data_IF_689221163984
#
_entry.id   IF_689221163984
#
_cell.length_a   1.000
_cell.length_b   1.000
_cell.length_c   1.000
_cell.angle_alpha   90.00
_cell.angle_beta   90.00
_cell.angle_gamma   90.00
#
_symmetry.space_group_name_H-M   'P 1'
#
loop_
_entity.id
_entity.type
_entity.pdbx_description
1 polymer ?
#
# COMPACT_ATOMS: atom_id res chain seq x y z
N UNK A 1 13.16 -1.09 -27.51
CA UNK A 1 11.94 -0.76 -28.10
C UNK A 1 11.40 -1.11 -27.03
N UNK A 2 11.08 -0.08 -25.60
CA UNK A 2 10.52 -0.51 -24.65
C UNK A 2 9.86 0.49 -23.87
N UNK A 3 10.00 1.68 -24.92
CA UNK A 3 9.50 3.07 -23.96
C UNK A 3 8.07 3.59 -24.30
N UNK A 4 7.30 2.65 -25.45
CA UNK A 4 5.62 3.37 -25.57
C UNK A 4 4.71 2.38 -24.80
N UNK A 5 4.85 1.10 -24.98
CA UNK A 5 4.01 0.39 -24.11
C UNK A 5 3.76 0.71 -22.40
N UNK A 6 5.23 1.24 -21.95
CA UNK A 6 5.12 1.47 -20.42
C UNK A 6 4.46 2.58 -20.28
N UNK A 7 4.13 3.51 -21.30
CA UNK A 7 3.46 4.27 -20.76
C UNK A 7 1.57 4.13 -20.93
N UNK A 8 1.35 3.69 -21.59
CA UNK A 8 -0.31 2.95 -21.79
C UNK A 8 -0.43 1.98 -20.46
N UNK A 9 0.25 1.39 -19.97
CA UNK A 9 0.21 0.55 -18.93
C UNK A 9 0.43 1.04 -17.28
N UNK A 10 1.21 2.40 -17.63
CA UNK A 10 1.27 3.25 -16.30
C UNK A 10 -0.04 3.93 -16.46
N UNK A 11 -0.65 4.69 -17.53
CA UNK A 11 -1.65 5.42 -17.13
C UNK A 11 -3.43 4.26 -16.55
N UNK A 12 -2.81 3.05 -16.88
CA UNK A 12 -3.68 1.82 -15.99
C UNK A 12 -3.45 1.83 -14.90
N UNK A 13 -2.32 1.45 -14.61
CA UNK A 13 -2.02 1.05 -12.95
C UNK A 13 -1.87 1.96 -12.65
N UNK A 14 -1.66 3.54 -12.48
CA UNK A 14 -1.89 4.68 -11.06
C UNK A 14 -2.82 5.76 -11.27
N UNK A 15 -3.68 5.77 -10.00
CA UNK A 15 -4.25 6.54 -9.96
C UNK A 15 -4.37 7.99 -9.17
N UNK A 16 -3.31 8.55 -9.23
CA UNK A 16 -2.49 9.75 -8.76
C UNK A 16 -4.39 10.57 -8.03
N UNK A 17 -4.51 11.06 -7.05
CA UNK A 17 -5.33 12.01 -6.26
C UNK A 17 -5.49 13.05 -7.62
N UNK A 18 -6.88 13.77 -8.09
CA UNK A 18 -6.43 14.78 -8.94
C UNK A 18 -8.14 15.40 -8.64
N UNK A 19 -7.92 16.76 -7.96
CA UNK A 19 -6.52 17.64 -7.61
C UNK A 19 -6.14 16.64 -6.18
N UNK A 20 -4.62 17.13 -5.91
CA UNK A 20 -3.74 16.95 -4.24
C UNK A 20 -4.61 16.63 -3.24
N UNK A 21 -4.83 16.23 -2.14
CA UNK A 21 -5.41 16.12 -1.06
C UNK A 21 -5.09 17.11 0.19
N UNK A 22 -3.76 17.89 -0.62
CA UNK A 22 -2.67 18.99 0.36
C UNK A 22 -2.47 19.36 -0.41
N UNK A 23 -1.40 20.60 -0.45
CA UNK A 23 -0.34 21.56 -1.02
C UNK A 23 0.67 21.18 0.08
N UNK A 24 1.85 21.72 -0.34
CA UNK A 24 3.04 22.35 0.79
C UNK A 24 3.05 23.81 1.28
N UNK A 25 2.39 24.25 1.69
CA UNK A 25 2.70 26.02 2.56
C UNK A 25 3.89 25.97 3.20
N UNK A 26 4.59 26.50 2.68
CA UNK A 26 5.95 27.18 3.26
C UNK A 26 5.54 28.38 3.95
N UNK A 27 5.94 28.56 5.12
CA UNK A 27 5.84 29.45 6.23
C UNK A 27 7.01 30.66 6.16
N UNK A 28 7.04 31.85 5.52
CA UNK A 28 7.97 32.79 5.47
C UNK A 28 8.40 33.26 6.80
N UNK A 29 7.63 33.18 7.38
CA UNK A 29 8.32 33.44 9.01
C UNK A 29 8.55 32.70 9.83
N UNK A 30 8.18 31.45 9.49
CA UNK A 30 9.31 30.09 10.48
C UNK A 30 10.35 29.24 10.08
N UNK A 31 10.45 29.15 8.53
CA UNK A 31 11.08 28.49 7.36
C UNK A 31 10.32 27.30 7.71
N UNK A 32 9.39 26.89 8.22
CA UNK A 32 8.55 25.66 8.44
C UNK A 32 7.70 25.05 7.03
N UNK A 33 7.80 23.91 6.29
CA UNK A 33 6.58 23.37 5.73
C UNK A 33 5.77 22.49 6.22
N UNK A 34 4.57 22.72 5.83
CA UNK A 34 3.27 22.41 6.63
C UNK A 34 2.29 21.34 5.35
N UNK A 35 1.53 20.83 5.52
CA UNK A 35 0.48 20.16 4.44
C UNK A 35 -0.93 21.05 4.64
N UNK A 36 -0.99 21.67 3.87
CA UNK A 36 -2.70 23.05 4.04
C UNK A 36 -3.78 21.34 4.71
N UNK A 37 -3.91 22.56 5.68
CA UNK A 37 -5.04 22.23 6.50
C UNK A 37 -5.13 21.29 7.56
N UNK A 38 -3.44 21.20 7.97
CA UNK A 38 -3.60 20.16 8.83
C UNK A 38 -2.59 21.40 9.71
N UNK A 39 -2.49 20.80 11.56
CA UNK A 39 -1.69 22.17 12.22
C UNK A 39 -0.36 21.49 12.31
N UNK A 40 0.77 22.63 12.48
CA UNK A 40 1.88 22.13 12.42
C UNK A 40 2.17 21.55 13.74
N UNK A 41 3.20 20.53 13.61
CA UNK A 41 3.95 19.69 14.61
C UNK A 41 5.40 19.51 14.74
N UNK A 42 6.12 19.40 15.99
CA UNK A 42 7.50 19.80 16.43
C UNK A 42 7.52 18.47 15.38
N UNK A 43 7.23 17.47 15.76
CA UNK A 43 7.30 15.79 15.02
C UNK A 43 7.08 15.45 13.78
N UNK A 44 6.62 16.20 13.09
CA UNK A 44 6.42 16.34 11.62
C UNK A 44 7.41 16.79 10.49
N UNK A 45 8.40 16.06 9.51
CA UNK A 45 9.02 17.22 8.94
C UNK A 45 8.66 16.69 7.39
N UNK A 46 8.49 17.81 6.56
CA UNK A 46 8.57 17.50 5.28
C UNK A 46 9.70 18.12 4.37
N UNK A 47 9.32 17.18 3.74
CA UNK A 47 11.19 17.11 2.49
C UNK A 47 10.31 17.02 1.72
N UNK A 48 11.32 17.59 0.47
CA UNK A 48 11.38 17.57 -1.29
C UNK A 48 13.05 16.70 -1.59
N UNK A 49 12.65 15.05 -2.08
CA UNK A 49 13.72 14.25 -2.28
C UNK A 49 13.87 14.99 -4.01
N UNK A 50 15.12 14.49 -4.02
CA UNK A 50 15.27 14.40 -5.08
C UNK A 50 16.32 13.12 -5.97
N UNK A 51 15.24 12.77 -6.81
CA UNK A 51 15.23 11.12 -7.73
C UNK A 51 16.41 11.02 -8.32
N UNK A 52 17.09 9.77 -8.35
CA UNK A 52 17.91 9.49 -9.72
C UNK A 52 17.33 9.82 -11.43
N UNK A 53 15.61 9.88 -11.16
CA UNK A 53 15.99 10.58 -12.41
C UNK A 53 14.86 12.02 -12.42
N UNK A 54 15.33 12.48 -12.30
CA UNK A 54 15.39 14.40 -11.97
C UNK A 54 14.04 14.77 -11.34
N UNK A 55 13.40 13.57 -10.94
CA UNK A 55 11.90 14.35 -10.42
C UNK A 55 12.11 14.12 -8.84
N UNK A 56 11.13 15.60 -8.09
CA UNK A 56 11.50 16.01 -7.00
C UNK A 56 10.39 15.21 -6.41
N UNK A 57 10.68 14.60 -5.09
CA UNK A 57 9.02 14.22 -4.56
C UNK A 57 8.93 14.80 -3.37
N UNK A 58 7.32 14.60 -3.14
CA UNK A 58 7.27 15.50 -1.71
C UNK A 58 7.39 14.16 -0.60
N UNK A 59 8.12 14.05 0.57
CA UNK A 59 8.06 13.40 1.32
C UNK A 59 7.79 13.74 3.39
N UNK A 60 7.13 12.57 3.94
CA UNK A 60 6.81 13.16 5.14
C UNK A 60 7.55 12.15 6.21
N UNK A 61 8.56 12.95 7.36
CA UNK A 61 8.73 12.12 8.31
C UNK A 61 8.14 12.73 9.67
N UNK A 62 7.62 11.58 10.18
CA UNK A 62 7.55 11.59 11.87
C UNK A 62 8.13 10.79 12.93
N UNK A 63 8.75 11.50 13.63
CA UNK A 63 9.60 11.24 14.26
C UNK A 63 8.73 11.40 15.78
N UNK A 64 8.99 9.89 16.44
CA UNK A 64 8.89 9.30 17.68
C UNK A 64 9.68 9.35 18.86
N UNK A 65 9.64 9.71 19.91
CA UNK A 65 11.23 9.74 20.70
C UNK A 65 11.97 8.10 21.07
N UNK A 66 10.57 7.71 21.31
CA UNK A 66 11.33 6.40 21.83
C UNK A 66 11.94 5.21 20.68
N UNK A 67 11.99 5.52 19.18
CA UNK A 67 11.63 4.83 18.25
C UNK A 67 13.17 3.87 18.17
N UNK A 68 12.58 2.82 18.41
CA UNK A 68 14.15 2.02 18.13
C UNK A 68 14.10 1.33 16.63
N UNK A 69 13.32 2.00 15.48
CA UNK A 69 12.80 1.47 14.16
C UNK A 69 12.26 2.80 13.53
N UNK A 70 12.82 2.47 11.93
CA UNK A 70 12.07 3.19 11.36
C UNK A 70 11.40 2.76 10.08
N UNK A 71 9.84 3.26 9.97
CA UNK A 71 9.35 2.09 8.87
C UNK A 71 9.42 3.18 7.54
N UNK A 72 9.52 2.26 6.71
CA UNK A 72 9.75 3.44 4.94
C UNK A 72 8.59 3.26 4.26
N UNK A 73 7.64 3.68 4.27
CA UNK A 73 5.79 3.50 3.79
C UNK A 73 5.56 3.79 2.47
N UNK A 74 5.25 2.60 1.61
CA UNK A 74 5.31 2.70 0.64
C UNK A 74 3.61 2.73 -0.10
N UNK A 75 2.82 3.68 -0.16
CA UNK A 75 1.42 3.59 -0.13
C UNK A 75 0.87 2.88 -1.15
N UNK A 76 -0.47 3.00 -0.78
CA UNK A 76 -1.59 2.47 -1.83
C UNK A 76 -1.92 3.24 -2.67
N UNK A 77 -2.30 2.62 -4.26
CA UNK A 77 -2.88 3.70 -5.47
C UNK A 77 -3.79 4.44 -4.93
N UNK A 78 -4.71 5.52 -5.54
CA UNK A 78 -5.31 6.63 -4.96
C UNK A 78 -5.20 7.29 -3.66
N UNK A 79 -4.13 7.06 -3.20
CA UNK A 79 -3.53 8.24 -2.36
C UNK A 79 -2.38 9.04 -2.17
N UNK A 80 -2.51 10.08 -1.11
CA UNK A 80 -1.39 10.89 -1.32
C UNK A 80 -0.68 11.09 0.21
N UNK A 81 0.09 11.62 0.28
CA UNK A 81 0.68 12.25 2.02
C UNK A 81 -0.68 12.82 2.60
N UNK A 82 -1.47 13.63 2.22
CA UNK A 82 -2.29 14.27 2.64
C UNK A 82 -3.23 12.94 3.30
N UNK A 83 -3.58 12.45 2.80
CA UNK A 83 -4.90 11.15 3.36
C UNK A 83 -3.72 10.45 4.41
N UNK A 84 -2.66 10.37 4.35
CA UNK A 84 -2.07 9.27 4.88
C UNK A 84 -1.78 10.22 6.52
N UNK A 85 -1.69 11.34 6.23
CA UNK A 85 -0.95 12.18 7.48
C UNK A 85 -1.85 11.49 8.65
N UNK A 86 -3.13 11.26 9.11
CA UNK A 86 -3.19 10.77 10.21
C UNK A 86 -3.00 9.87 10.51
N UNK A 87 -2.82 8.63 9.43
CA UNK A 87 -2.49 7.31 10.02
C UNK A 87 -0.86 7.28 10.29
N UNK A 88 -0.34 8.01 10.05
CA UNK A 88 1.68 8.46 10.28
C UNK A 88 1.45 8.59 11.75
N UNK A 89 0.38 9.59 11.90
CA UNK A 89 0.59 10.20 13.67
C UNK A 89 -0.13 8.88 14.43
N UNK A 90 -0.68 8.27 13.70
CA UNK A 90 -1.51 6.91 15.03
C UNK A 90 -0.14 5.84 14.40
N UNK A 91 -0.10 5.79 13.49
CA UNK A 91 0.77 4.35 13.20
C UNK A 91 2.42 4.88 14.37
N UNK A 92 2.52 6.02 14.19
CA UNK A 92 4.16 6.21 15.17
C UNK A 92 3.68 6.49 16.01
N UNK A 93 2.64 6.95 16.96
CA UNK A 93 2.31 6.83 18.07
C UNK A 93 2.51 5.39 19.29
N UNK A 94 1.23 4.62 18.28
CA UNK A 94 0.74 3.06 18.69
C UNK A 94 1.76 2.45 18.78
N UNK A 95 3.20 2.15 17.67
CA UNK A 95 4.06 1.34 17.44
C UNK A 95 5.19 1.88 18.13
N UNK A 96 5.65 3.12 18.73
CA UNK A 96 6.69 3.98 18.86
C UNK A 96 7.51 3.48 18.14
N UNK A 97 7.27 4.14 16.69
CA UNK A 97 8.45 4.01 15.81
C UNK A 97 8.30 5.16 14.34
N UNK A 98 9.63 5.68 14.21
CA UNK A 98 9.88 6.53 13.47
C UNK A 98 9.09 6.32 11.80
N UNK A 99 8.74 7.22 10.83
CA UNK A 99 7.86 6.65 9.77
C UNK A 99 8.17 8.01 8.77
N UNK A 100 8.85 7.48 7.90
CA UNK A 100 9.22 8.10 6.31
C UNK A 100 8.09 7.92 5.34
N UNK A 101 7.32 8.47 4.82
CA UNK A 101 6.11 8.29 3.80
C UNK A 101 6.58 9.14 2.64
N UNK A 102 6.19 8.75 1.39
CA UNK A 102 6.72 9.55 0.24
C UNK A 102 5.49 9.47 -0.97
N UNK A 103 5.43 10.15 -1.44
CA UNK A 103 4.31 10.13 -2.74
C UNK A 103 5.39 9.85 -3.81
N UNK A 104 4.70 8.78 -4.85
CA UNK A 104 5.13 8.46 -6.20
C UNK A 104 5.68 10.20 -7.19
N UNK A 105 6.39 9.47 -8.33
CA UNK A 105 6.91 10.88 -9.17
C UNK A 105 5.20 10.73 -9.70
N UNK A 106 4.53 11.99 -9.89
CA UNK A 106 3.30 11.84 -10.15
C UNK A 106 2.22 11.84 -9.54
N UNK A 107 2.42 11.71 -7.91
CA UNK A 107 1.59 12.02 -7.01
C UNK A 107 1.06 13.02 -6.14
N UNK A 108 0.20 13.45 -5.24
CA UNK A 108 0.25 14.59 -4.53
C UNK A 108 0.92 15.60 -4.95
N UNK A 109 2.16 16.29 -4.29
CA UNK A 109 2.68 17.51 -4.86
C UNK A 109 4.18 16.59 -5.39
N UNK A 110 4.42 15.80 -5.56
CA UNK A 110 5.53 15.20 -6.72
C UNK A 110 5.65 15.40 -8.26
N UNK A 111 6.46 15.84 -8.59
CA UNK A 111 6.81 16.39 -9.76
C UNK A 111 6.92 14.44 -10.58
N UNK A 112 7.00 14.63 -12.52
CA UNK A 112 7.01 14.07 -13.16
C UNK A 112 5.97 12.61 -13.48
N UNK A 113 5.98 12.05 -13.86
CA UNK A 113 4.65 10.77 -13.94
C UNK A 113 4.77 9.32 -13.25
N UNK A 114 4.22 9.16 -13.23
CA UNK A 114 4.08 7.90 -12.38
C UNK A 114 4.52 6.41 -13.40
N UNK A 115 5.25 5.62 -12.93
CA UNK A 115 5.70 4.17 -13.78
C UNK A 115 6.78 3.53 -12.80
N UNK A 116 6.46 2.48 -13.24
CA UNK A 116 7.41 1.13 -12.28
C UNK A 116 8.94 1.94 -12.40
N UNK A 117 9.69 1.98 -13.12
CA UNK A 117 10.98 2.67 -13.09
C UNK A 117 11.21 3.88 -12.51
N UNK A 118 9.98 4.94 -12.27
CA UNK A 118 9.74 5.89 -11.54
C UNK A 118 9.95 5.61 -10.11
N UNK A 119 9.01 4.60 -9.34
CA UNK A 119 8.75 4.34 -8.35
C UNK A 119 9.74 3.56 -7.52
N UNK A 120 10.36 2.88 -8.40
CA UNK A 120 12.28 2.36 -8.13
C UNK A 120 12.95 3.35 -7.92
N UNK A 121 13.36 4.18 -8.61
CA UNK A 121 13.93 5.84 -8.46
C UNK A 121 13.41 6.18 -7.02
N UNK A 122 12.28 6.53 -6.89
CA UNK A 122 11.48 7.12 -5.43
C UNK A 122 11.94 6.68 -4.67
N UNK A 123 11.89 5.06 -4.24
CA UNK A 123 11.93 4.61 -2.74
C UNK A 123 13.14 4.81 -2.84
N UNK A 124 14.47 4.48 -3.90
CA UNK A 124 15.32 4.78 -3.13
C UNK A 124 15.89 5.74 -2.72
N UNK A 125 15.51 7.18 -3.36
CA UNK A 125 15.66 8.50 -2.43
C UNK A 125 14.74 8.67 -1.24
N UNK A 126 14.20 8.26 -0.92
CA UNK A 126 13.26 8.05 -0.03
C UNK A 126 14.37 6.91 1.11
N UNK A 127 14.63 6.09 0.74
CA UNK A 127 15.61 5.15 1.49
C UNK A 127 16.80 6.00 2.15
N UNK A 128 17.43 6.63 1.01
CA UNK A 128 18.88 7.10 0.73
C UNK A 128 18.93 8.77 2.21
N UNK A 129 17.67 9.27 2.17
CA UNK A 129 17.22 9.99 3.14
C UNK A 129 17.38 9.60 4.39
N UNK A 130 16.47 8.13 4.73
CA UNK A 130 16.47 7.90 6.05
C UNK A 130 18.28 7.73 6.29
N UNK A 131 18.95 7.46 5.02
CA UNK A 131 20.37 6.62 6.20
C UNK A 131 21.12 8.19 6.25
N UNK A 132 21.54 9.41 5.18
CA UNK A 132 21.96 10.35 5.04
C UNK A 132 21.59 11.48 6.05
N UNK A 133 20.25 11.63 6.11
CA UNK A 133 19.77 12.73 6.17
C UNK A 133 19.26 12.43 8.07
N UNK A 134 18.61 11.49 8.77
CA UNK A 134 18.42 10.66 9.59
C UNK A 134 19.04 9.62 10.32
N UNK A 135 20.48 9.56 9.86
CA UNK A 135 21.24 8.56 10.31
C UNK A 135 20.37 6.83 10.82
N UNK A 136 19.68 6.92 10.19
CA UNK A 136 18.99 5.71 10.08
C UNK A 136 19.84 4.23 9.90
N UNK A 137 19.56 3.72 10.81
CA UNK A 137 20.51 2.15 10.16
C UNK A 137 20.07 0.87 9.16
N UNK A 138 20.50 0.21 8.17
CA UNK A 138 19.35 -0.35 7.29
C UNK A 138 18.77 -1.62 8.31
N UNK A 139 19.50 -2.48 9.20
CA UNK A 139 18.88 -3.32 10.08
C UNK A 139 17.63 -2.29 11.43
N UNK A 140 17.77 -1.00 11.27
CA UNK A 140 16.63 -0.89 12.14
C UNK A 140 15.71 -0.09 11.08
N UNK A 141 15.31 -0.49 10.32
CA UNK A 141 14.71 -0.27 8.63
C UNK A 141 13.86 -1.42 8.29
N UNK A 142 12.38 -0.92 8.56
CA UNK A 142 11.22 -1.84 8.01
C UNK A 142 10.66 -1.08 7.09
N UNK A 143 10.74 -1.47 5.43
CA UNK A 143 10.18 -1.67 4.52
C UNK A 143 8.60 -1.52 4.71
N UNK A 144 7.36 -0.65 4.12
CA UNK A 144 5.97 -1.07 4.56
C UNK A 144 5.63 -0.77 3.05
N UNK A 145 4.60 -2.00 2.15
CA UNK A 145 4.64 -1.79 0.92
C UNK A 145 2.74 -2.07 0.79
N UNK A 146 2.22 -0.96 0.20
CA UNK A 146 0.36 -1.21 0.31
C UNK A 146 -0.04 -1.66 -0.99
N UNK A 147 -0.72 -2.62 -1.56
CA UNK A 147 -0.97 -2.78 -2.73
C UNK A 147 -0.12 -2.41 -3.68
N UNK A 148 -0.52 -1.40 -4.63
CA UNK A 148 0.47 -1.04 -5.36
C UNK A 148 1.94 -0.78 -4.75
N UNK A 149 2.34 -0.48 -3.97
CA UNK A 149 3.50 0.12 -3.01
C UNK A 149 4.12 -1.43 -2.95
N UNK A 150 3.40 -2.61 -2.64
CA UNK A 150 4.15 -3.65 -2.84
C UNK A 150 5.36 -4.10 -4.05
N UNK A 151 5.21 -2.71 -4.84
CA UNK A 151 6.12 -3.22 -6.18
C UNK A 151 7.37 -2.39 -6.13
N UNK A 152 7.84 -1.49 -5.48
CA UNK A 152 8.76 -0.18 -5.59
C UNK A 152 9.72 -1.21 -3.91
N UNK A 153 8.63 -1.43 -2.90
CA UNK A 153 8.75 -2.07 -1.75
C UNK A 153 9.77 -3.72 -1.64
N UNK A 154 9.53 -4.57 -2.68
CA UNK A 154 10.19 -5.44 -2.72
C UNK A 154 11.20 -5.86 -3.72
N UNK A 155 11.34 -4.23 -4.58
CA UNK A 155 12.41 -4.35 -5.63
C UNK A 155 13.50 -3.90 -4.51
N UNK A 156 13.59 -2.82 -3.84
CA UNK A 156 14.31 -2.49 -2.85
C UNK A 156 15.10 -3.07 -1.93
N UNK A 157 13.76 -3.86 -1.48
CA UNK A 157 14.35 -4.97 -0.36
C UNK A 157 15.20 -6.39 -0.97
N UNK A 158 15.17 -6.81 -2.31
CA UNK A 158 15.65 -7.46 -2.85
C UNK A 158 16.90 -7.11 -2.97
N UNK A 159 17.74 -6.16 -2.89
CA UNK A 159 19.12 -6.04 -2.64
C UNK A 159 19.76 -4.92 -1.71
N UNK A 160 18.80 -5.15 -0.58
CA UNK A 160 19.27 -4.87 0.92
C UNK A 160 19.84 -5.97 1.66
N UNK A 161 20.49 -6.40 2.24
CA UNK A 161 20.85 -7.67 2.72
C UNK A 161 20.03 -7.98 4.09
N UNK A 162 20.36 -6.24 5.20
CA UNK A 162 20.15 -6.43 6.38
C UNK A 162 18.82 -5.41 6.89
N UNK A 163 18.04 -5.37 6.23
CA UNK A 163 16.37 -4.64 6.20
C UNK A 163 16.32 -5.39 7.69
N UNK A 164 15.74 -4.74 8.62
CA UNK A 164 14.71 -5.70 10.25
C UNK A 164 13.88 -6.31 9.57
N UNK A 165 13.19 -6.05 8.43
CA UNK A 165 11.53 -6.42 8.53
C UNK A 165 11.15 -5.98 6.91
N UNK A 166 10.41 -6.88 6.53
CA UNK A 166 9.30 -6.22 5.17
C UNK A 166 8.15 -6.40 5.63
N UNK A 167 7.32 -5.92 5.16
CA UNK A 167 6.01 -5.50 5.84
C UNK A 167 4.89 -5.52 4.24
N UNK A 168 4.32 -6.53 3.68
CA UNK A 168 3.66 -6.13 2.90
C UNK A 168 2.08 -6.25 3.23
N UNK A 169 1.15 -5.27 2.74
CA UNK A 169 -0.05 -5.15 2.88
C UNK A 169 -0.95 -5.57 2.10
N UNK A 170 -1.68 -6.53 1.54
CA UNK A 170 -2.77 -6.92 0.12
C UNK A 170 -1.53 -6.74 -1.28
N UNK A 171 -0.02 -7.25 -1.13
CA UNK A 171 0.27 -7.00 -2.00
C UNK A 171 -0.13 -7.46 -3.35
N UNK A 172 0.36 -7.06 -4.47
CA UNK A 172 0.05 -7.67 -5.96
C UNK A 172 1.66 -8.62 -6.43
N UNK A 173 1.21 -9.92 -6.89
CA UNK A 173 2.20 -10.86 -7.54
C UNK A 173 2.95 -9.87 -8.76
N UNK A 174 1.83 -9.18 -9.68
CA UNK A 174 2.35 -8.28 -10.97
C UNK A 174 1.47 -7.81 -11.35
N UNK A 175 1.39 -6.65 -12.12
CA UNK A 175 0.69 -5.60 -12.59
C UNK A 175 -0.60 -6.27 -13.60
N UNK A 176 -0.19 -7.46 -13.96
CA UNK A 176 -0.93 -8.21 -15.05
C UNK A 176 -1.91 -9.19 -14.06
N UNK A 177 -1.26 -9.83 -13.12
CA UNK A 177 -1.73 -10.76 -12.36
C UNK A 177 -3.17 -9.85 -11.11
N UNK A 178 -2.80 -8.46 -11.00
CA UNK A 178 -4.18 -8.00 -10.54
C UNK A 178 -5.35 -8.07 -11.88
N UNK A 179 -4.95 -7.73 -12.83
CA UNK A 179 -6.79 -7.44 -14.01
C UNK A 179 -6.44 -8.86 -14.26
N UNK A 180 -6.11 -9.41 -14.82
CA UNK A 180 -6.23 -11.42 -15.78
C UNK A 180 -5.64 -12.23 -14.53
N UNK A 181 -6.29 -13.19 -14.53
CA UNK A 181 -5.67 -14.30 -13.83
C UNK A 181 -4.82 -15.65 -14.51
N UNK A 182 -3.51 -14.28 -15.10
CA UNK A 182 -2.62 -15.09 -15.49
C UNK A 182 -1.66 -15.65 -14.94
N UNK A 183 -0.89 -17.26 -15.09
CA UNK A 183 -0.25 -17.96 -14.50
C UNK A 183 1.22 -17.35 -14.93
N UNK A 184 1.61 -17.35 -16.11
CA UNK A 184 2.78 -16.85 -16.73
C UNK A 184 3.77 -15.39 -16.34
N UNK A 185 4.33 -14.88 -16.21
CA UNK A 185 5.04 -13.62 -16.27
C UNK A 185 5.50 -13.20 -17.60
N UNK A 186 5.17 -12.22 -17.99
CA UNK A 186 5.66 -11.61 -19.13
C UNK A 186 6.54 -10.80 -19.18
N UNK A 187 7.45 -10.81 -20.25
CA UNK A 187 8.38 -9.49 -20.50
C UNK A 187 7.76 -8.00 -19.99
N UNK A 188 6.55 -7.68 -20.89
CA UNK A 188 5.86 -6.70 -20.39
C UNK A 188 5.05 -6.16 -18.77
N UNK A 189 5.07 -7.13 -18.01
CA UNK A 189 4.07 -7.06 -16.93
C UNK A 189 5.08 -6.24 -15.89
N UNK A 190 4.61 -5.47 -15.10
CA UNK A 190 5.15 -4.65 -13.92
C UNK A 190 5.19 -5.27 -12.78
N UNK A 191 5.99 -4.75 -11.63
CA UNK A 191 6.23 -4.94 -10.47
C UNK A 191 5.87 -6.44 -10.75
N UNK A 192 7.02 -7.74 -11.14
CA UNK A 192 7.05 -8.94 -10.81
C UNK A 192 7.59 -9.25 -9.55
N UNK A 193 6.71 -8.92 -8.68
CA UNK A 193 7.20 -9.54 -6.95
C UNK A 193 7.37 -10.92 -6.74
N UNK A 194 6.49 -11.71 -7.75
CA UNK A 194 6.82 -13.07 -7.18
C UNK A 194 8.12 -13.62 -7.79
N UNK A 195 9.12 -13.21 -9.11
CA UNK A 195 10.07 -13.20 -9.40
C UNK A 195 10.62 -12.52 -8.60
N UNK A 196 10.88 -11.55 -7.85
CA UNK A 196 11.99 -10.82 -6.75
C UNK A 196 11.55 -10.64 -5.08
N UNK A 197 10.46 -11.58 -5.12
CA UNK A 197 10.60 -12.00 -3.33
C UNK A 197 11.40 -13.53 -3.11
N UNK A 198 12.11 -13.77 -3.55
CA UNK A 198 12.48 -14.91 -3.53
C UNK A 198 14.59 -14.57 -3.42
N UNK A 199 14.55 -13.01 -3.38
CA UNK A 199 15.71 -12.39 -3.25
C UNK A 199 15.52 -11.94 -1.89
N UNK A 200 14.84 -11.60 -1.29
CA UNK A 200 14.36 -11.06 0.40
C UNK A 200 15.06 -12.36 0.91
N UNK A 201 16.30 -11.48 1.98
CA UNK A 201 16.44 -12.04 2.93
C UNK A 201 16.29 -12.00 4.13
N UNK A 202 15.65 -10.60 4.85
CA UNK A 202 14.75 -10.58 6.20
C UNK A 202 13.42 -11.19 6.59
N UNK A 203 13.06 -11.62 7.56
CA UNK A 203 11.62 -11.26 7.98
C UNK A 203 10.34 -10.49 7.08
N UNK A 204 9.89 -11.67 6.32
CA UNK A 204 8.54 -10.85 5.85
C UNK A 204 7.48 -11.04 6.13
N UNK A 205 6.57 -10.52 6.67
CA UNK A 205 5.13 -10.38 7.18
C UNK A 205 4.24 -9.84 5.48
N UNK A 206 3.42 -10.90 5.55
CA UNK A 206 2.41 -10.64 4.55
C UNK A 206 1.15 -10.54 5.28
N UNK A 207 0.11 -9.82 5.20
CA UNK A 207 -1.42 -9.34 5.25
C UNK A 207 -1.90 -8.90 4.26
N UNK A 208 -3.30 -10.24 4.15
CA UNK A 208 -4.41 -10.43 3.74
C UNK A 208 -5.73 -10.06 4.15
N UNK A 209 -6.37 -9.10 3.54
CA UNK A 209 -7.82 -8.76 3.89
C UNK A 209 -8.64 -9.48 3.03
N UNK A 210 -9.09 -10.79 3.05
CA UNK A 210 -10.34 -11.09 2.89
C UNK A 210 -11.53 -11.30 2.97
N UNK A 211 -12.13 -10.58 2.01
CA UNK A 211 -13.10 -10.34 1.46
C UNK A 211 -14.27 -11.43 1.50
N UNK A 212 -14.29 -11.98 2.27
CA UNK A 212 -15.18 -13.25 2.37
C UNK A 212 -16.55 -12.74 3.19
N UNK A 213 -17.43 -12.73 2.31
CA UNK A 213 -18.97 -12.60 2.92
C UNK A 213 -19.01 -14.11 4.44
N UNK A 214 -19.34 -13.74 5.21
CA UNK A 214 -18.85 -14.43 6.22
C UNK A 214 -20.22 -15.72 6.41
N UNK A 215 -19.67 -16.67 5.51
CA UNK A 215 -20.85 -17.85 5.52
C UNK A 215 -20.34 -19.03 6.62
N UNK A 216 -20.82 -18.61 7.80
CA UNK A 216 -21.25 -19.40 8.62
C UNK A 216 -21.49 -21.02 7.90
N UNK A 217 -20.38 -21.61 8.33
CA UNK A 217 -20.56 -23.53 8.48
C UNK A 217 -21.99 -24.42 8.69
N UNK A 218 -22.72 -24.39 7.19
CA UNK A 218 -23.57 -25.54 7.39
C UNK A 218 -24.01 -25.66 5.77
N UNK A 219 -23.18 -26.89 5.29
CA UNK A 219 -23.72 -28.16 4.41
C UNK A 219 -22.61 -27.88 3.21
N UNK A 220 -22.56 -29.27 2.68
CA UNK A 220 -22.12 -29.48 1.51
C UNK A 220 -22.97 -29.45 0.25
N UNK A 221 -22.87 -29.15 -0.42
CA UNK A 221 -23.41 -29.74 -2.05
C UNK A 221 -22.07 -29.09 -3.33
N UNK A 222 -21.68 -30.08 -3.91
CA UNK A 222 -20.71 -29.81 -5.24
C UNK A 222 -20.85 -29.12 -6.14
N UNK A 223 -20.89 -28.01 -6.44
CA UNK A 223 -20.91 -26.81 -7.82
C UNK A 223 -19.38 -26.80 -8.80
N UNK A 224 -19.02 -27.33 -9.76
CA UNK A 224 -18.19 -27.37 -10.34
C UNK A 224 -17.74 -26.42 -11.49
N UNK A 225 -17.46 -24.73 -10.93
CA UNK A 225 -16.80 -23.80 -11.72
C UNK A 225 -17.18 -22.50 -10.44
N UNK A 226 -15.32 -22.63 -10.29
CA UNK A 226 -14.59 -22.03 -9.72
C UNK A 226 -14.90 -20.23 -10.24
N UNK A 227 -15.53 -19.45 -9.11
CA UNK A 227 -15.60 -18.30 -9.61
C UNK A 227 -13.89 -17.48 -9.27
N UNK A 228 -14.09 -16.45 -9.95
CA UNK A 228 -12.46 -15.37 -10.03
C UNK A 228 -12.00 -15.04 -8.83
N UNK A 229 -13.01 -15.30 -7.47
CA UNK A 229 -12.37 -15.20 -6.62
C UNK A 229 -11.60 -16.31 -5.59
N UNK A 230 -11.92 -17.44 -6.58
CA UNK A 230 -10.87 -18.87 -5.76
C UNK A 230 -9.65 -19.05 -6.87
N UNK A 231 -9.67 -18.29 -7.75
CA UNK A 231 -7.82 -17.53 -8.43
C UNK A 231 -6.98 -17.00 -7.73
N UNK A 232 -8.21 -15.81 -6.97
CA UNK A 232 -7.21 -15.09 -6.07
C UNK A 232 -6.66 -15.45 -4.73
N UNK A 233 -7.26 -16.65 -4.15
CA UNK A 233 -6.62 -17.48 -3.42
C UNK A 233 -5.69 -18.77 -3.80
N UNK A 234 -5.86 -19.12 -5.04
CA UNK A 234 -4.24 -19.94 -5.71
C UNK A 234 -3.28 -19.26 -5.75
N UNK A 235 -3.63 -18.21 -6.16
CA UNK A 235 -1.90 -17.25 -6.40
C UNK A 235 -1.24 -16.61 -5.31
N UNK A 236 -2.63 -16.80 -4.24
CA UNK A 236 -1.50 -16.49 -2.61
C UNK A 236 -0.83 -17.59 -2.08
N UNK A 237 -1.88 -18.88 -2.57
CA UNK A 237 -1.01 -20.02 -2.23
C UNK A 237 0.37 -20.14 -2.76
N UNK A 238 0.64 -20.01 -4.03
CA UNK A 238 1.73 -19.61 -4.97
C UNK A 238 2.67 -19.10 -4.25
N UNK A 239 2.47 -17.72 -4.36
CA UNK A 239 3.28 -16.79 -3.44
C UNK A 239 3.86 -17.20 -1.77
N UNK A 240 2.95 -17.48 -0.87
CA UNK A 240 3.27 -18.13 0.17
C UNK A 240 4.34 -19.63 0.18
N UNK A 241 4.67 -20.54 -0.72
CA UNK A 241 4.73 -21.84 -1.26
C UNK A 241 6.51 -21.13 -1.72
N UNK A 242 7.01 -20.18 -1.92
CA UNK A 242 7.84 -19.56 -1.95
C UNK A 242 9.06 -18.88 -1.05
N UNK A 243 8.37 -19.09 0.15
CA UNK A 243 9.16 -17.84 1.04
C UNK A 243 8.87 -18.74 1.97
N UNK A 244 9.90 -18.63 3.50
CA UNK A 244 9.22 -18.63 4.89
C UNK A 244 8.62 -17.59 5.26
N UNK A 245 7.50 -17.44 4.94
CA UNK A 245 6.67 -16.34 5.34
C UNK A 245 5.99 -16.58 6.90
N UNK A 246 5.81 -15.45 7.58
CA UNK A 246 4.67 -15.66 9.04
C UNK A 246 3.75 -15.02 7.80
N UNK A 247 2.44 -15.43 8.23
CA UNK A 247 1.29 -14.76 7.48
C UNK A 247 0.22 -14.60 8.54
N UNK A 248 -0.66 -13.36 8.68
CA UNK A 248 -1.78 -13.09 9.54
C UNK A 248 -2.58 -12.83 8.57
N UNK A 249 -3.63 -13.30 9.05
CA UNK A 249 -5.15 -12.77 8.69
C UNK A 249 -6.44 -11.76 9.55
N UNK A 250 -6.55 -10.58 9.27
CA UNK A 250 -7.40 -9.58 9.64
C UNK A 250 -8.31 -9.61 9.17
N UNK A 251 -9.27 -10.07 10.07
CA UNK A 251 -10.56 -10.20 10.01
C UNK A 251 -11.87 -9.19 10.49
N UNK A 252 -12.31 -8.48 9.40
CA UNK A 252 -13.23 -6.93 9.34
C UNK A 252 -13.90 -6.90 10.61
N UNK A 253 -13.53 -5.75 11.56
CA UNK A 253 -14.69 -5.77 13.00
C UNK A 253 -15.77 -5.46 12.07
N UNK A 254 -16.44 -5.81 13.11
CA UNK A 254 -18.07 -5.71 12.71
C UNK A 254 -18.57 -4.78 13.48
N UNK A 255 -18.52 -3.42 12.90
CA UNK A 255 -19.74 -2.47 13.48
C UNK A 255 -20.92 -2.96 13.92
N UNK A 256 -21.21 -2.42 14.79
CA UNK A 256 -22.84 -2.95 15.80
C UNK A 256 -24.22 -1.41 15.22
N UNK A 257 -24.56 -2.32 14.54
CA UNK A 257 -26.07 -1.75 14.35
C UNK A 257 -27.22 -1.58 15.49
N UNK A 258 -27.80 -0.43 15.35
CA UNK A 258 -28.61 0.19 15.94
C UNK A 258 -29.79 0.50 15.34
N UNK A 259 -30.73 -0.59 14.82
CA UNK A 259 -32.31 -0.66 15.27
C UNK A 259 -32.89 0.49 14.13
N UNK A 260 -34.11 -0.25 13.76
CA UNK A 260 -35.24 0.33 13.60
C UNK A 260 -35.77 0.66 12.33
N UNK A 261 -37.01 0.75 11.03
CA UNK A 261 -37.84 -0.22 11.21
C UNK A 261 -38.30 -0.51 10.15
N UNK A 262 -39.23 -1.67 9.33
CA UNK A 262 -39.98 -2.00 8.30
C UNK A 262 -40.80 -1.69 7.81
N UNK A 263 -41.18 -1.67 6.39
CA UNK A 263 -42.46 -2.23 6.16
C UNK A 263 -41.99 -2.55 4.12
N UNK A 264 -43.10 -3.70 3.78
CA UNK A 264 -43.67 -3.96 3.11
C UNK A 264 -43.32 -3.64 1.51
N UNK A 265 -43.05 -4.49 0.17
CA UNK A 265 -43.83 -5.93 -0.03
C UNK A 265 -44.18 -6.15 -1.38
N UNK A 266 -43.56 -6.49 -2.70
CA UNK A 266 -44.33 -6.83 -4.08
C UNK A 266 -43.14 -7.59 -4.71
N UNK A 267 -43.51 -8.80 -5.09
CA UNK A 267 -42.76 -9.73 -5.61
C UNK A 267 -42.90 -9.78 -7.25
N UNK A 268 -42.05 -10.27 -7.81
CA UNK A 268 -41.73 -10.79 -9.61
C UNK A 268 -41.58 -10.29 -10.85
N UNK A 269 -40.84 -10.46 -11.99
CA UNK A 269 -40.45 -11.39 -12.11
C UNK A 269 -39.15 -11.70 -13.02
N UNK A 270 -38.10 -12.37 -12.92
CA UNK A 270 -36.64 -12.85 -13.75
C UNK A 270 -36.94 -12.54 -15.39
N UNK A 271 -35.91 -11.67 -16.05
CA UNK A 271 -35.70 -12.58 -17.21
C UNK A 271 -34.05 -11.99 -17.30
N UNK A 272 -32.97 -12.75 -18.33
CA UNK A 272 -31.66 -12.30 -18.06
C UNK A 272 -31.07 -11.79 -19.01
N UNK A 273 -30.13 -10.62 -19.39
CA UNK A 273 -29.88 -10.43 -20.36
C UNK A 273 -28.76 -9.49 -19.73
N UNK A 274 -26.64 -9.50 -20.04
CA UNK A 274 -25.77 -8.96 -20.37
C UNK A 274 -26.01 -7.39 -20.16
N UNK A 275 -24.67 -7.58 -19.50
CA UNK A 275 -23.26 -6.39 -19.26
C UNK A 275 -22.69 -6.26 -18.26
N UNK A 276 -21.35 -6.84 -18.02
CA UNK A 276 -20.92 -6.26 -16.99
C UNK A 276 -19.95 -5.21 -17.24
N UNK A 277 -20.11 -4.03 -16.49
CA UNK A 277 -19.74 -2.75 -16.33
C UNK A 277 -19.05 -2.81 -15.26
N UNK A 278 -17.94 -2.67 -14.63
CA UNK A 278 -16.85 -2.13 -13.84
C UNK A 278 -17.59 -1.61 -12.09
N UNK A 279 -16.89 -2.77 -11.08
CA UNK A 279 -16.86 -1.53 -10.29
C UNK A 279 -15.82 -0.72 -10.36
N UNK A 280 -15.91 0.46 -10.68
CA UNK A 280 -16.25 1.83 -9.69
C UNK A 280 -14.86 1.49 -8.60
N UNK A 281 -14.19 3.07 -9.02
CA UNK A 281 -13.40 3.63 -8.77
C UNK A 281 -13.18 3.56 -6.70
N UNK A 282 -11.75 2.96 -6.13
CA UNK A 282 -12.32 3.06 -4.80
C UNK A 282 -12.43 4.77 -3.98
N UNK A 283 -13.24 4.46 -2.97
CA UNK A 283 -13.50 5.39 -2.77
C UNK A 283 -12.73 6.84 -2.40
N UNK A 284 -13.38 7.68 -3.24
CA UNK A 284 -12.58 9.10 -2.89
C UNK A 284 -12.65 9.67 -1.75
N UNK A 285 -11.81 9.16 -0.44
CA UNK A 285 -12.06 10.07 0.91
C UNK A 285 -10.79 9.24 2.23
N UNK A 286 -10.73 10.24 2.56
CA UNK A 286 -9.82 9.82 3.90
C UNK A 286 -10.07 8.18 4.49
N UNK A 287 -8.42 7.63 4.60
CA UNK A 287 -8.83 6.36 4.72
C UNK A 287 -9.73 6.01 6.59
N UNK A 288 -10.15 5.06 6.16
CA UNK A 288 -11.59 4.98 6.63
C UNK A 288 -10.62 4.48 8.50
N UNK A 289 -11.58 4.70 9.35
CA UNK A 289 -11.10 4.09 10.68
C UNK A 289 -10.46 2.67 10.83
N UNK A 290 -11.69 1.97 9.84
CA UNK A 290 -11.21 0.68 9.85
C UNK A 290 -10.24 0.13 9.33
N UNK A 291 -9.72 0.98 8.30
CA UNK A 291 -8.22 0.57 7.49
C UNK A 291 -6.96 1.21 8.51
N UNK A 292 -7.28 2.09 9.37
CA UNK A 292 -6.50 2.68 10.34
C UNK A 292 -6.20 1.20 11.39
N UNK A 293 -7.44 0.81 11.82
CA UNK A 293 -7.45 -0.18 12.81
C UNK A 293 -6.80 -1.29 12.13
N UNK A 294 -7.02 -1.79 11.05
CA UNK A 294 -6.47 -2.99 10.23
C UNK A 294 -4.60 -2.72 9.92
N UNK A 295 -4.68 -1.38 9.64
CA UNK A 295 -3.16 -1.18 9.61
C UNK A 295 -2.53 -1.09 10.94
N UNK A 296 -2.95 -0.51 12.01
CA UNK A 296 -2.54 -0.53 13.29
C UNK A 296 -2.20 -2.30 13.86
N UNK A 297 -3.37 -2.89 13.79
CA UNK A 297 -3.60 -4.56 14.28
C UNK A 297 -2.10 -5.12 13.17
N UNK A 298 -2.06 -4.88 12.01
CA UNK A 298 -1.25 -5.50 11.25
C UNK A 298 -0.01 -4.96 11.65
N UNK A 299 0.56 -4.22 11.74
CA UNK A 299 1.80 -3.69 12.27
C UNK A 299 2.11 -3.92 13.44
N UNK A 300 0.83 -4.25 14.53
CA UNK A 300 1.01 -4.24 15.45
C UNK A 300 1.63 -5.94 15.64
N UNK A 301 0.89 -6.59 15.09
CA UNK A 301 1.11 -8.37 15.13
C UNK A 301 2.50 -8.02 14.47
N UNK A 302 2.63 -7.18 13.33
CA UNK A 302 3.90 -7.48 12.78
C UNK A 302 5.37 -6.98 13.90
N UNK A 303 5.35 -6.16 14.93
CA UNK A 303 6.08 -5.84 16.02
C UNK A 303 6.09 -6.66 17.02
N UNK A 304 5.36 -7.43 16.94
CA UNK A 304 5.73 -8.73 18.16
C UNK A 304 5.82 -9.97 17.63
N UNK A 305 5.94 -10.32 16.65
CA UNK A 305 6.82 -11.28 15.42
C UNK A 305 7.94 -11.65 15.33
N UNK A 306 8.76 -9.77 15.20
CA UNK A 306 10.02 -9.50 14.40
C UNK A 306 11.16 -8.76 15.61
#
# INVERSE_FOLDING_TARGET
MGGVTSSVAAKMAFFPPTPPSYALVEDAGAGVTTLSGQPHRENVELLRLRTRKGNTLAAMYVRHPDAASTVLYSHGNAADLGHLYQLFLHLSFNLRVNILGYDYSGYGQSSGKPSEHNTYADIEAAYKCLIENFGAKEEEIILYGQSVGSGPTVDLASRLPQLRAVVLHSPILSGLRVMYPVKRTYWFDIYKNIDKIPQVTCPVLIIHIDHAPTRRLRQRSRLPHSPPYALRCKAQRDFMATTRTSSATVLPSTGSSTSGVPMTGVSLPLTPTTTALLPATPPAGPPTLAFIADSLAALAAAFNEM
#
